data_IF_226751103884
#
_entry.id   IF_226751103884
#
_cell.length_a   1.000
_cell.length_b   1.000
_cell.length_c   1.000
_cell.angle_alpha   90.00
_cell.angle_beta   90.00
_cell.angle_gamma   90.00
#
_symmetry.space_group_name_H-M   'P 1'
#
loop_
_entity.id
_entity.type
_entity.pdbx_description
1 polymer ?
#
# COMPACT_ATOMS: atom_id res chain seq x y z
N UNK A 1 -1.33 -26.54 7.84
CA UNK A 1 -0.91 -25.76 6.69
C UNK A 1 -0.22 -25.00 6.86
N UNK A 2 0.86 -23.32 6.26
CA UNK A 2 1.32 -22.47 6.73
C UNK A 2 0.65 -20.97 6.16
N UNK A 3 0.19 -20.55 6.76
CA UNK A 3 -0.19 -18.91 6.02
C UNK A 3 0.98 -17.30 6.31
N UNK A 4 1.47 -17.07 5.30
CA UNK A 4 2.22 -15.57 6.08
C UNK A 4 1.51 -14.59 5.55
N UNK A 5 1.39 -13.68 6.28
CA UNK A 5 0.70 -12.71 6.79
C UNK A 5 1.53 -11.10 6.51
N UNK A 6 0.95 -10.81 5.07
CA UNK A 6 1.79 -9.75 4.96
C UNK A 6 1.32 -7.92 5.00
N UNK A 7 1.19 -7.12 5.97
CA UNK A 7 0.28 -6.37 6.23
C UNK A 7 1.00 -4.95 5.65
N UNK A 8 2.43 -4.81 5.31
CA UNK A 8 2.98 -3.41 5.13
C UNK A 8 3.10 -2.40 6.13
N UNK A 9 3.63 -1.63 5.76
CA UNK A 9 3.53 -0.16 6.53
C UNK A 9 2.54 0.13 7.50
N UNK A 10 1.28 -0.09 7.41
CA UNK A 10 0.06 0.50 8.09
C UNK A 10 0.03 0.58 9.33
N UNK A 11 0.41 1.22 10.42
CA UNK A 11 0.32 1.02 11.32
C UNK A 11 -1.33 0.21 12.20
N UNK A 12 -1.29 -0.81 12.46
CA UNK A 12 -2.75 -1.29 12.65
C UNK A 12 -2.37 -1.63 14.00
N UNK A 13 -3.59 -1.33 15.22
CA UNK A 13 -3.08 -2.48 16.79
C UNK A 13 -2.56 -3.69 16.35
N UNK A 14 -1.55 -4.12 17.13
CA UNK A 14 -1.04 -5.82 16.84
C UNK A 14 -2.55 -6.82 17.49
N UNK A 15 -2.91 -6.18 18.10
CA UNK A 15 -3.84 -7.35 18.65
C UNK A 15 -5.05 -7.49 17.49
N UNK A 16 -5.69 -6.13 16.87
CA UNK A 16 -6.19 -6.10 15.37
C UNK A 16 -6.10 -7.16 14.28
N UNK A 17 -4.29 -6.97 13.99
CA UNK A 17 -3.50 -7.62 13.42
C UNK A 17 -4.01 -9.00 13.55
N UNK A 18 -3.32 -9.63 14.56
CA UNK A 18 -3.52 -10.81 15.33
C UNK A 18 -4.29 -11.70 15.02
N UNK A 19 -5.59 -10.61 15.43
CA UNK A 19 -7.15 -11.16 15.50
C UNK A 19 -7.26 -11.55 13.87
N UNK A 20 -7.14 -11.06 13.19
CA UNK A 20 -7.53 -11.02 11.89
C UNK A 20 -6.63 -12.06 11.13
N UNK A 21 -5.70 -11.96 11.17
CA UNK A 21 -4.67 -13.27 11.19
C UNK A 21 -5.12 -15.10 11.34
N UNK A 22 -5.36 -14.47 12.84
CA UNK A 22 -5.61 -15.87 13.23
C UNK A 22 -7.43 -16.41 12.39
N UNK A 23 -7.99 -14.95 12.30
CA UNK A 23 -9.54 -15.79 11.91
C UNK A 23 -9.42 -15.99 10.54
N UNK A 24 -8.23 -15.31 9.86
CA UNK A 24 -8.22 -15.80 8.30
C UNK A 24 -7.52 -17.59 7.96
N UNK A 25 -6.86 -17.75 9.14
CA UNK A 25 -5.98 -18.61 9.67
C UNK A 25 -6.94 -19.99 9.24
N UNK A 26 -7.88 -19.49 10.41
CA UNK A 26 -9.31 -20.66 10.67
C UNK A 26 -10.35 -20.68 9.71
N UNK A 27 -10.42 -19.54 8.97
CA UNK A 27 -11.37 -19.69 7.92
C UNK A 27 -10.65 -20.43 6.73
N UNK A 28 -9.56 -20.69 6.32
CA UNK A 28 -8.55 -21.13 5.55
C UNK A 28 -8.61 -22.95 5.87
N UNK A 29 -8.65 -23.04 7.16
CA UNK A 29 -8.43 -24.25 7.30
C UNK A 29 -9.67 -25.06 7.45
N UNK A 30 -10.72 -24.28 8.24
CA UNK A 30 -11.79 -24.92 8.03
C UNK A 30 -12.76 -24.88 6.04
N UNK A 31 -12.09 -24.00 5.50
CA UNK A 31 -12.24 -24.63 3.91
C UNK A 31 -11.57 -25.37 3.45
N UNK A 32 -10.42 -25.51 3.58
CA UNK A 32 -9.16 -26.92 3.64
C UNK A 32 -9.54 -28.18 4.38
N UNK A 33 -10.15 -28.60 5.65
CA UNK A 33 -10.37 -29.32 6.58
C UNK A 33 -9.08 -29.74 6.97
N UNK A 34 -8.11 -28.43 7.45
CA UNK A 34 -7.03 -28.83 8.12
C UNK A 34 -6.72 -27.91 8.67
N UNK A 35 -5.79 -28.02 9.65
CA UNK A 35 -5.09 -26.85 10.79
C UNK A 35 -4.02 -26.05 10.31
N UNK A 36 -4.51 -24.55 10.42
CA UNK A 36 -3.87 -23.28 9.41
C UNK A 36 -3.02 -22.70 10.63
N UNK A 37 -1.81 -22.63 10.54
CA UNK A 37 -0.64 -21.69 11.79
C UNK A 37 -0.55 -21.04 10.51
N UNK A 38 -0.41 -19.44 11.43
CA UNK A 38 -0.18 -18.16 10.82
C UNK A 38 1.21 -17.83 11.36
N UNK A 39 2.00 -17.02 10.30
CA UNK A 39 3.16 -16.17 10.75
C UNK A 39 3.03 -14.93 10.38
N UNK A 40 3.29 -14.15 10.72
CA UNK A 40 3.44 -12.10 10.48
C UNK A 40 5.05 -11.93 9.05
N UNK A 41 4.84 -10.87 8.64
CA UNK A 41 5.98 -10.04 8.14
C UNK A 41 6.91 -10.59 7.33
N UNK A 42 5.94 -12.27 6.61
CA UNK A 42 7.18 -13.08 5.85
C UNK A 42 7.35 -11.98 4.65
N UNK A 43 8.80 -11.94 4.09
CA UNK A 43 9.13 -11.77 2.69
C UNK A 43 9.19 -12.37 1.94
N UNK A 44 9.08 -11.82 1.00
CA UNK A 44 9.19 -12.49 -0.45
C UNK A 44 10.69 -14.13 -0.83
N UNK A 45 11.36 -13.38 0.23
CA UNK A 45 12.83 -14.85 0.54
C UNK A 45 12.20 -15.69 1.01
N UNK A 46 11.35 -15.27 2.15
CA UNK A 46 10.70 -16.80 2.95
C UNK A 46 9.99 -17.29 2.36
N UNK A 47 8.91 -16.63 1.85
CA UNK A 47 8.13 -17.46 1.09
C UNK A 47 8.94 -18.36 -0.26
N UNK A 48 10.25 -18.26 -0.72
CA UNK A 48 10.72 -19.43 -1.45
C UNK A 48 11.67 -20.39 -0.61
N UNK A 49 11.28 -20.59 0.57
CA UNK A 49 12.39 -21.63 1.62
C UNK A 49 12.03 -23.04 0.49
N UNK A 50 12.28 -24.03 0.57
CA UNK A 50 11.82 -25.51 0.42
C UNK A 50 11.10 -25.92 1.79
N UNK A 51 10.38 -26.57 1.11
CA UNK A 51 9.77 -27.57 2.60
C UNK A 51 11.03 -28.24 3.60
N UNK A 52 10.32 -28.01 4.98
CA UNK A 52 11.44 -28.73 5.40
C UNK A 52 12.29 -27.64 6.47
N UNK A 53 12.71 -26.60 5.66
CA UNK A 53 13.76 -25.46 5.93
C UNK A 53 13.87 -24.48 6.70
N UNK A 54 12.13 -24.49 7.63
CA UNK A 54 11.37 -23.75 7.83
C UNK A 54 11.10 -22.09 7.28
N UNK A 55 9.47 -21.83 7.38
CA UNK A 55 8.95 -20.55 6.56
C UNK A 55 8.30 -20.90 4.94
N UNK A 56 8.33 -22.43 5.02
CA UNK A 56 7.43 -23.25 3.51
C UNK A 56 5.99 -22.79 3.87
N UNK A 57 5.55 -21.53 3.28
CA UNK A 57 4.14 -21.29 3.20
C UNK A 57 3.43 -22.04 2.59
N UNK A 58 2.42 -22.48 2.49
CA UNK A 58 0.99 -23.11 1.94
C UNK A 58 0.22 -21.85 1.06
N UNK A 59 -0.18 -20.77 1.91
CA UNK A 59 -1.02 -19.76 1.50
C UNK A 59 -0.16 -18.35 2.22
N UNK A 60 -0.39 -17.19 1.08
CA UNK A 60 -0.11 -16.18 1.85
C UNK A 60 -0.70 -15.09 1.27
N UNK A 61 -0.89 -14.23 2.53
CA UNK A 61 -2.16 -12.76 2.47
C UNK A 61 -1.17 -11.54 2.21
N UNK A 62 -0.84 -10.83 1.19
CA UNK A 62 -0.36 -9.98 0.88
C UNK A 62 -1.23 -8.51 0.59
N UNK A 63 -1.02 -7.21 1.38
CA UNK A 63 -1.23 -5.97 1.38
C UNK A 63 -0.44 -5.67 -0.12
N UNK A 64 0.99 -5.33 -0.18
CA UNK A 64 1.65 -5.27 -1.25
C UNK A 64 1.74 -5.56 -2.32
N UNK A 65 1.40 -4.96 -3.66
CA UNK A 65 1.63 -5.47 -4.76
C UNK A 65 2.33 -6.10 -4.91
N UNK A 66 3.80 -5.40 -4.82
CA UNK A 66 4.77 -5.84 -5.11
C UNK A 66 5.11 -7.24 -4.88
N UNK A 67 4.94 -7.36 -4.09
CA UNK A 67 5.04 -8.99 -2.82
C UNK A 67 4.20 -10.00 -3.81
N UNK A 68 2.98 -9.68 -4.01
CA UNK A 68 2.41 -10.27 -4.81
C UNK A 68 2.69 -10.40 -6.30
N UNK A 69 3.17 -9.43 -6.64
CA UNK A 69 3.64 -9.49 -8.36
C UNK A 69 5.23 -10.40 -8.11
N UNK A 70 5.54 -9.79 -7.47
CA UNK A 70 7.20 -11.17 -6.84
C UNK A 70 6.76 -12.48 -6.80
N UNK A 71 5.49 -13.15 -6.21
CA UNK A 71 5.10 -14.35 -6.27
C UNK A 71 4.65 -14.94 -6.77
N UNK A 72 3.56 -14.15 -8.12
CA UNK A 72 3.41 -14.98 -9.50
C UNK A 72 4.58 -14.70 -10.18
N UNK A 73 5.67 -13.98 -10.19
CA UNK A 73 6.52 -14.72 -11.11
C UNK A 73 7.28 -15.81 -10.68
N UNK A 74 7.24 -16.35 -9.34
CA UNK A 74 8.21 -17.46 -9.27
C UNK A 74 6.93 -18.61 -9.33
N UNK A 75 5.79 -18.12 -9.75
CA UNK A 75 4.74 -19.48 -10.43
C UNK A 75 3.46 -19.49 -9.15
N UNK A 76 3.79 -18.96 -8.16
CA UNK A 76 2.55 -18.54 -7.11
C UNK A 76 1.10 -18.48 -7.94
N UNK A 77 0.10 -18.96 -6.69
CA UNK A 77 -1.32 -18.60 -8.18
C UNK A 77 -2.32 -18.23 -7.13
N UNK A 78 -3.11 -16.77 -7.75
CA UNK A 78 -4.03 -16.06 -6.75
C UNK A 78 -5.57 -17.32 -6.61
N UNK A 79 -5.49 -17.53 -5.07
CA UNK A 79 -6.92 -17.84 -4.99
C UNK A 79 -7.47 -16.97 -4.74
N UNK A 80 -7.19 -15.55 -4.04
CA UNK A 80 -9.20 -14.61 -4.64
C UNK A 80 -8.09 -13.03 -4.25
N UNK A 81 -8.74 -12.11 -4.82
CA UNK A 81 -8.51 -10.72 -4.52
C UNK A 81 -9.31 -9.91 -3.75
N UNK A 82 -9.04 -8.94 -2.85
CA UNK A 82 -10.38 -8.51 -2.50
C UNK A 82 -10.62 -7.41 -3.20
N UNK A 83 -12.37 -7.17 -3.26
CA UNK A 83 -13.02 -6.22 -3.63
C UNK A 83 -12.65 -5.05 -3.22
N UNK A 84 -12.59 -3.98 -3.46
CA UNK A 84 -12.22 -2.40 -3.77
C UNK A 84 -14.08 -1.56 -3.95
N UNK A 85 -14.18 -0.68 -3.25
CA UNK A 85 -14.59 0.69 -3.52
C UNK A 85 -14.70 1.59 -4.04
N UNK A 86 -12.93 1.34 -4.10
CA UNK A 86 -12.59 2.84 -5.09
C UNK A 86 -11.38 1.99 -5.66
N UNK A 87 -10.90 3.11 -6.65
CA UNK A 87 -9.75 2.70 -7.10
C UNK A 87 -8.10 3.12 -6.28
N UNK A 88 -7.77 1.69 -5.60
CA UNK A 88 -6.77 2.11 -4.25
C UNK A 88 -5.68 2.24 -5.53
N UNK A 89 -4.89 2.88 -4.62
CA UNK A 89 -3.70 3.55 -5.04
C UNK A 89 -2.93 4.14 -4.40
N UNK A 90 -1.77 4.86 -5.00
CA UNK A 90 -1.05 5.99 -3.87
C UNK A 90 -1.05 7.52 -4.29
N UNK A 91 -1.81 8.01 -3.61
CA UNK A 91 -1.41 9.88 -4.19
C UNK A 91 -0.93 11.02 -3.20
N UNK A 92 -0.18 11.60 -4.13
CA UNK A 92 0.42 13.00 -3.95
C UNK A 92 -0.51 13.76 -3.36
N UNK A 93 -0.41 14.40 -2.27
CA UNK A 93 -1.63 15.43 -2.15
C UNK A 93 -1.09 16.68 -1.27
N UNK A 94 -1.18 17.63 -1.53
CA UNK A 94 -1.02 18.80 -0.70
C UNK A 94 -1.56 19.95 -0.19
N UNK A 95 -1.15 21.04 0.84
CA UNK A 95 -1.98 22.06 0.56
C UNK A 95 -2.72 23.04 -0.12
N UNK A 96 -3.72 23.42 -0.25
CA UNK A 96 -4.34 24.17 -1.05
C UNK A 96 -3.60 25.73 -0.67
N UNK A 97 -3.78 26.44 -1.61
CA UNK A 97 -2.92 27.86 -1.07
C UNK A 97 -4.36 28.72 -0.69
N UNK A 98 -4.10 29.53 0.67
CA UNK A 98 -5.69 30.60 0.81
C UNK A 98 -5.76 31.43 -0.14
N UNK A 99 -6.95 31.18 -0.56
CA UNK A 99 -7.24 32.49 -1.37
C UNK A 99 -6.86 32.00 -3.54
N UNK A 100 -6.33 31.12 -3.22
CA UNK A 100 -6.01 30.95 -4.82
C UNK A 100 -6.24 29.16 -5.33
N UNK A 101 -7.71 29.09 -5.41
CA UNK A 101 -8.16 28.01 -5.91
C UNK A 101 -7.35 27.49 -6.92
N UNK A 102 -7.14 26.28 -6.89
CA UNK A 102 -5.72 25.43 -7.96
C UNK A 102 -4.39 25.63 -8.12
N UNK A 103 -3.86 26.39 -6.54
CA UNK A 103 -2.71 26.85 -6.12
C UNK A 103 -2.31 25.78 -4.71
N UNK A 104 -1.24 25.28 -4.95
CA UNK A 104 -0.80 24.46 -3.68
C UNK A 104 0.01 25.50 -2.85
N UNK A 105 0.10 25.27 -1.61
CA UNK A 105 1.19 26.09 -0.62
C UNK A 105 2.22 25.07 -0.66
N UNK A 106 3.38 25.60 -0.62
CA UNK A 106 5.08 25.20 -0.36
C UNK A 106 5.72 25.93 0.09
N UNK A 107 7.09 25.37 1.09
CA UNK A 107 7.73 26.28 1.60
C UNK A 107 7.93 26.61 2.91
N UNK A 108 8.29 27.54 3.40
CA UNK A 108 7.95 27.96 4.72
C UNK A 108 8.98 27.51 5.84
N UNK A 109 8.23 28.04 7.03
CA UNK A 109 9.27 28.08 8.43
C UNK A 109 8.74 26.78 8.96
N UNK A 110 7.34 26.32 8.72
CA UNK A 110 6.71 24.91 9.76
C UNK A 110 7.93 23.46 8.92
N UNK A 111 8.66 23.94 7.76
CA UNK A 111 9.36 23.18 7.36
C UNK A 111 10.35 22.66 8.23
N UNK A 112 11.30 23.64 9.30
CA UNK A 112 12.16 23.24 10.18
C UNK A 112 12.17 22.13 11.58
N UNK A 113 10.42 21.92 11.21
CA UNK A 113 9.73 20.68 12.40
C UNK A 113 10.77 19.09 11.74
N UNK A 114 10.41 19.26 10.33
CA UNK A 114 10.88 18.58 9.52
C UNK A 114 12.61 18.56 9.49
N UNK A 115 13.28 18.90 9.88
CA UNK A 115 14.79 18.99 9.81
C UNK A 115 15.28 19.75 8.69
N UNK A 116 14.52 20.75 7.95
CA UNK A 116 14.61 21.78 7.23
C UNK A 116 15.09 22.74 7.48
N UNK A 117 16.27 23.06 7.54
CA UNK A 117 17.88 24.17 8.25
C UNK A 117 17.48 25.15 7.61
N UNK A 118 16.94 25.40 6.02
CA UNK A 118 16.92 26.43 5.19
C UNK A 118 15.90 26.19 4.28
N UNK A 119 14.59 26.37 4.51
CA UNK A 119 13.48 26.18 3.61
C UNK A 119 12.71 27.40 2.93
N UNK A 120 12.91 27.08 1.64
CA UNK A 120 12.53 28.12 0.95
C UNK A 120 11.40 28.67 1.44
N UNK A 121 11.41 30.36 0.63
CA UNK A 121 10.17 30.86 1.49
C UNK A 121 8.59 30.63 1.16
N UNK A 122 7.23 30.34 1.99
CA UNK A 122 6.50 30.77 1.38
C UNK A 122 5.64 30.58 -0.10
N UNK A 123 5.40 30.19 -0.55
CA UNK A 123 4.87 30.31 -2.01
C UNK A 123 3.40 29.37 -2.53
N UNK A 124 2.74 30.32 -3.00
CA UNK A 124 1.59 29.72 -3.87
C UNK A 124 1.93 29.15 -5.35
N UNK A 125 2.14 27.80 -5.98
CA UNK A 125 2.23 27.52 -7.26
C UNK A 125 1.05 26.81 -7.63
N UNK A 126 0.65 27.47 -8.95
CA UNK A 126 0.06 26.41 -9.98
C UNK A 126 0.09 24.89 -9.86
N UNK A 127 -1.05 24.07 -9.49
CA UNK A 127 -0.96 22.29 -9.45
C UNK A 127 0.39 21.77 -10.67
N UNK A 128 0.04 22.66 -11.85
CA UNK A 128 0.90 22.15 -13.32
C UNK A 128 2.20 22.16 -13.01
N UNK A 129 2.76 23.79 -12.47
CA UNK A 129 3.84 23.98 -11.63
C UNK A 129 4.48 23.37 -10.67
N UNK A 130 3.72 22.83 -10.22
CA UNK A 130 4.45 22.07 -8.61
C UNK A 130 5.70 21.26 -8.90
N UNK A 131 6.29 20.00 -9.96
CA UNK A 131 7.28 19.69 -10.67
C UNK A 131 8.25 20.61 -11.05
N UNK A 132 8.37 21.27 -10.85
CA UNK A 132 9.31 22.04 -11.05
C UNK A 132 9.55 23.38 -9.73
N UNK A 133 9.25 23.31 -9.18
CA UNK A 133 8.92 23.92 -7.87
C UNK A 133 10.85 23.87 -7.24
N UNK A 134 11.26 24.72 -6.73
CA UNK A 134 12.72 24.15 -5.77
C UNK A 134 12.36 24.53 -4.09
N UNK A 135 11.03 24.94 -4.16
CA UNK A 135 10.23 24.67 -2.95
C UNK A 135 9.59 23.46 -2.66
N UNK A 136 9.24 22.70 -3.54
CA UNK A 136 8.88 21.08 -3.26
C UNK A 136 9.70 20.34 -2.82
N UNK A 137 8.58 19.48 -1.77
CA UNK A 137 9.50 18.58 -0.60
C UNK A 137 8.43 17.67 -0.62
N UNK A 138 9.42 16.10 -0.91
CA UNK A 138 8.32 14.83 -0.43
C UNK A 138 8.40 14.62 0.48
N UNK A 139 7.16 14.41 1.53
CA UNK A 139 7.07 13.63 2.68
C UNK A 139 6.56 11.93 2.25
N UNK A 140 7.43 11.04 2.54
CA UNK A 140 7.29 9.84 2.37
C UNK A 140 6.81 9.05 3.60
N UNK A 141 6.15 8.04 3.54
CA UNK A 141 6.34 6.88 4.87
C UNK A 141 7.85 6.30 4.76
N UNK A 142 8.42 4.89 5.48
CA UNK A 142 9.42 4.87 6.03
C UNK A 142 10.41 4.72 4.65
N UNK A 143 11.86 5.16 4.69
CA UNK A 143 12.81 4.79 2.85
C UNK A 143 12.71 3.06 2.79
N UNK A 144 12.61 3.21 1.67
CA UNK A 144 12.94 1.88 1.33
C UNK A 144 11.56 1.10 1.15
N UNK A 145 10.35 1.78 1.56
CA UNK A 145 9.18 1.48 1.25
C UNK A 145 8.78 1.69 -0.21
N UNK A 146 7.64 0.53 0.01
CA UNK A 146 6.83 0.46 -1.85
C UNK A 146 6.16 1.73 -2.00
N UNK A 147 5.58 2.74 -0.44
CA UNK A 147 5.01 3.84 -0.90
C UNK A 147 6.11 4.99 -1.52
N UNK A 148 7.03 5.01 -0.45
CA UNK A 148 8.42 5.92 -1.13
C UNK A 148 8.93 5.51 -2.30
N UNK A 149 8.78 4.39 -2.94
CA UNK A 149 9.48 4.21 -4.23
C UNK A 149 8.06 4.42 -5.33
N UNK A 150 6.80 4.25 -4.95
CA UNK A 150 5.75 4.99 -5.93
C UNK A 150 5.68 5.90 -6.27
N UNK A 151 5.93 7.05 -4.58
CA UNK A 151 6.06 8.32 -4.68
C UNK A 151 7.13 9.05 -5.32
N UNK A 152 8.29 8.81 -5.79
CA UNK A 152 9.63 8.92 -6.16
C UNK A 152 9.14 8.44 -7.61
N UNK A 153 8.53 7.36 -8.51
CA UNK A 153 8.34 7.41 -9.36
C UNK A 153 7.40 8.26 -9.83
N UNK A 154 6.13 8.29 -9.15
CA UNK A 154 5.33 9.64 -10.19
C UNK A 154 5.65 10.43 -9.96
N UNK A 155 6.87 11.24 -9.42
CA UNK A 155 6.89 12.55 -9.42
C UNK A 155 8.00 12.57 -10.43
N UNK A 156 9.04 11.52 -10.80
CA UNK A 156 9.97 11.24 -12.20
C UNK A 156 9.00 11.32 -13.05
N UNK A 157 7.88 11.12 -13.41
CA UNK A 157 7.50 11.01 -14.71
C UNK A 157 7.05 12.49 -14.75
N UNK A 158 6.67 13.46 -13.83
CA UNK A 158 6.66 14.67 -14.20
C UNK A 158 7.67 15.71 -13.68
N UNK A 159 9.17 15.14 -13.58
CA UNK A 159 10.07 15.70 -13.29
C UNK A 159 11.36 15.47 -14.08
N UNK A 160 12.71 16.13 -14.14
CA UNK A 160 13.89 15.32 -14.36
C UNK A 160 14.64 14.75 -13.27
N UNK A 161 13.97 14.98 -12.24
CA UNK A 161 14.76 15.06 -10.56
C UNK A 161 13.85 14.73 -9.55
N UNK A 162 14.35 14.14 -8.44
CA UNK A 162 12.95 14.02 -7.38
C UNK A 162 13.65 15.27 -6.72
N UNK A 163 12.47 15.76 -5.78
CA UNK A 163 12.93 16.85 -4.67
C UNK A 163 13.43 16.76 -3.66
N UNK A 164 13.99 17.22 -2.75
CA UNK A 164 14.00 16.87 -1.24
C UNK A 164 12.65 16.00 -0.85
N UNK A 165 13.61 14.89 -0.51
CA UNK A 165 12.93 13.42 0.17
C UNK A 165 12.50 13.86 1.96
N UNK A 166 11.70 13.19 2.35
CA UNK A 166 11.50 13.35 4.03
C UNK A 166 10.87 12.22 4.47
N UNK A 167 11.35 11.16 4.74
CA UNK A 167 10.89 10.51 5.45
C UNK A 167 9.96 9.99 6.27
N UNK A 168 8.45 9.78 6.78
CA UNK A 168 8.41 9.65 8.14
C UNK A 168 8.41 7.80 8.58
N UNK A 169 8.14 7.77 9.66
CA UNK A 169 8.42 6.15 10.16
C UNK A 169 7.21 5.20 9.66
N UNK A 170 5.52 5.62 9.43
CA UNK A 170 4.65 4.81 9.04
C UNK A 170 3.73 5.96 7.92
N UNK A 171 2.50 5.06 7.66
CA UNK A 171 2.20 5.77 6.40
C UNK A 171 0.81 6.98 7.06
N UNK A 172 0.52 6.85 7.82
CA UNK A 172 -0.59 7.45 8.32
C UNK A 172 0.62 8.74 8.82
N UNK A 173 1.09 8.78 9.56
CA UNK A 173 2.30 9.82 10.00
C UNK A 173 2.37 10.67 9.05
N UNK A 174 2.16 10.69 7.50
CA UNK A 174 2.81 11.94 6.85
C UNK A 174 1.46 12.94 7.06
N UNK A 175 0.20 12.33 6.63
CA UNK A 175 -1.23 12.96 6.86
C UNK A 175 -1.44 13.96 8.21
N UNK A 176 -0.93 13.46 9.22
CA UNK A 176 -1.26 13.40 10.62
C UNK A 176 -0.43 14.75 10.62
N UNK A 177 1.04 14.51 10.13
CA UNK A 177 2.21 15.74 10.47
C UNK A 177 1.37 16.54 10.06
N UNK A 178 1.07 16.58 8.53
CA UNK A 178 1.30 17.59 7.93
C UNK A 178 -0.45 18.38 8.26
N UNK A 179 -1.33 17.82 8.89
CA UNK A 179 -2.30 18.65 9.69
C UNK A 179 -1.82 19.38 10.74
N UNK A 180 -1.48 18.64 11.53
CA UNK A 180 -1.08 19.16 12.94
C UNK A 180 -0.26 20.43 13.30
N UNK A 181 0.97 20.41 12.44
CA UNK A 181 2.23 20.77 12.15
C UNK A 181 2.35 21.77 10.94
N UNK A 182 1.49 22.10 10.15
CA UNK A 182 0.65 23.10 8.74
C UNK A 182 2.55 22.67 7.96
N UNK A 183 3.00 22.02 7.93
CA UNK A 183 4.30 21.89 7.09
C UNK A 183 3.36 21.92 5.22
N UNK A 184 4.15 22.84 4.53
CA UNK A 184 3.81 22.73 3.50
C UNK A 184 4.51 22.11 2.26
N UNK A 185 4.45 20.69 2.33
CA UNK A 185 5.08 19.67 1.75
C UNK A 185 3.81 18.90 0.93
N UNK A 186 4.40 17.90 0.02
CA UNK A 186 3.44 17.04 -0.78
C UNK A 186 3.81 16.09 -0.36
N UNK A 187 2.71 15.12 0.36
CA UNK A 187 2.46 13.59 1.43
C UNK A 187 2.32 12.86 0.45
N UNK A 188 3.23 11.41 0.42
CA UNK A 188 3.05 10.48 -0.50
C UNK A 188 1.66 9.87 0.72
N UNK A 189 0.40 9.90 -0.14
CA UNK A 189 -0.42 8.97 0.95
C UNK A 189 -1.85 7.88 0.26
N UNK A 190 -2.58 6.53 0.99
CA UNK A 190 -3.22 6.18 0.01
C UNK A 190 -4.86 6.44 -0.19
N UNK A 191 -5.03 6.39 -1.46
CA UNK A 191 -6.06 6.90 -1.24
C UNK A 191 -7.86 7.43 -0.56
N UNK A 192 -7.57 6.37 0.72
CA UNK A 192 -8.27 6.39 1.97
C UNK A 192 -7.88 7.77 2.30
N UNK A 193 -6.79 8.13 2.82
CA UNK A 193 -6.59 9.07 3.36
C UNK A 193 -6.89 10.77 2.29
N UNK A 194 -6.21 10.22 1.19
CA UNK A 194 -6.72 11.63 0.26
C UNK A 194 -7.91 11.64 0.51
N UNK A 195 -8.81 11.12 -0.03
CA UNK A 195 -9.98 11.56 -0.21
C UNK A 195 -10.78 12.11 1.14
N UNK A 196 -10.15 11.88 2.41
CA UNK A 196 -10.63 12.49 3.13
C UNK A 196 -9.89 14.01 2.97
N UNK A 197 -8.95 14.01 2.75
CA UNK A 197 -7.96 15.17 2.98
C UNK A 197 -8.57 16.27 2.07
N UNK A 198 -9.48 15.67 1.02
CA UNK A 198 -9.87 16.54 -0.29
C UNK A 198 -11.06 17.12 0.21
N UNK A 199 -12.19 16.26 1.19
CA UNK A 199 -13.12 17.05 1.59
C UNK A 199 -12.83 17.89 2.67
N UNK A 200 -11.33 17.69 3.48
CA UNK A 200 -10.73 18.62 4.34
C UNK A 200 -10.26 20.23 3.81
N UNK A 201 -10.67 20.13 1.71
CA UNK A 201 -10.31 20.88 1.52
C UNK A 201 -8.89 21.12 0.85
N UNK A 202 -8.05 19.95 1.24
CA UNK A 202 -6.93 20.15 0.88
C UNK A 202 -7.09 19.48 -1.21
N UNK A 203 -5.49 19.42 -1.93
CA UNK A 203 -5.56 19.01 -3.04
C UNK A 203 -4.69 17.62 -3.34
N UNK A 204 -5.52 16.66 -4.69
CA UNK A 204 -4.72 15.81 -5.18
C UNK A 204 -3.78 16.07 -6.04
N UNK A 205 -2.58 15.76 -6.33
CA UNK A 205 -1.85 16.86 -7.66
C UNK A 205 -1.85 15.66 -8.32
N UNK A 206 -1.62 13.68 -8.12
CA UNK A 206 -1.07 12.78 -8.77
C UNK A 206 -1.88 11.37 -7.71
N UNK A 207 -2.23 10.50 -8.73
CA UNK A 207 -2.96 9.30 -8.04
C UNK A 207 -2.01 8.21 -9.37
N UNK A 208 -1.61 7.19 -8.11
CA UNK A 208 -1.04 5.82 -8.81
C UNK A 208 -1.85 4.83 -8.42
N UNK A 209 -2.97 4.14 -9.52
CA UNK A 209 -3.62 3.11 -9.26
C UNK A 209 -2.77 2.21 -8.81
N UNK A 210 -3.14 1.04 -7.92
CA UNK A 210 -2.63 -0.08 -7.65
C UNK A 210 -3.04 -1.19 -7.67
N UNK A 211 -2.75 -2.56 -7.86
CA UNK A 211 -3.71 -3.84 -7.40
C UNK A 211 -3.80 -3.96 -6.09
N UNK A 212 -4.89 -4.42 -5.54
CA UNK A 212 -5.22 -4.41 -4.31
C UNK A 212 -4.84 -5.60 -3.40
N UNK A 213 -5.73 -6.19 -2.22
CA UNK A 213 -4.79 -7.04 -1.23
C UNK A 213 -5.19 -8.25 -2.12
N UNK A 214 -4.46 -9.62 -1.99
CA UNK A 214 -4.14 -10.86 -2.80
C UNK A 214 -4.31 -12.12 -1.71
N UNK A 215 -4.88 -12.91 -1.58
CA UNK A 215 -4.84 -14.33 -1.13
C UNK A 215 -4.33 -15.03 -2.12
N UNK A 216 -2.29 -15.43 -2.11
CA UNK A 216 -2.05 -16.43 -2.91
C UNK A 216 -1.79 -17.74 -2.30
N UNK A 217 -1.66 -18.94 -3.61
CA UNK A 217 -1.28 -20.29 -3.00
C UNK A 217 0.05 -20.78 -3.65
N UNK A 218 0.90 -21.37 -3.13
CA UNK A 218 2.24 -21.54 -3.05
C UNK A 218 2.56 -22.68 -4.39
N UNK A 219 3.09 -22.78 -5.78
CA UNK A 219 3.12 -24.19 -6.44
C UNK A 219 2.63 -25.12 -6.29
N UNK A 220 2.87 -25.91 -5.18
CA UNK A 220 2.83 -27.30 -4.26
C UNK A 220 1.38 -27.32 -3.51
N UNK A 221 1.07 -26.46 -3.63
CA UNK A 221 -0.82 -26.35 -2.80
C UNK A 221 -1.48 -27.01 -3.29
N UNK A 222 -1.90 -28.19 -3.10
CA UNK A 222 -3.12 -29.37 -3.75
C UNK A 222 -4.52 -28.11 -5.00
N UNK A 223 -4.35 -28.47 -6.06
CA UNK A 223 -5.39 -27.78 -6.71
C UNK A 223 -7.04 -28.08 -6.11
N UNK A 224 -7.34 -29.13 -5.59
CA UNK A 224 -8.77 -29.29 -4.74
C UNK A 224 -8.65 -28.17 -3.54
N UNK A 225 -7.75 -28.43 -2.99
CA UNK A 225 -7.12 -27.09 -1.52
C UNK A 225 -7.25 -26.05 -2.16
N UNK A 226 -7.06 -25.17 -3.32
CA UNK A 226 -7.04 -23.69 -3.77
C UNK A 226 -8.51 -23.83 -4.11
N UNK A 227 -9.53 -24.67 -4.57
CA UNK A 227 -10.85 -24.40 -5.35
C UNK A 227 -11.58 -24.57 -3.92
N UNK A 228 -11.39 -25.27 -2.67
CA UNK A 228 -12.33 -25.08 -1.36
C UNK A 228 -12.03 -23.92 -0.93
N UNK A 229 -10.59 -23.54 -0.91
CA UNK A 229 -10.35 -21.87 -0.33
C UNK A 229 -11.17 -21.02 -0.90
N UNK A 230 -10.79 -21.08 -2.62
CA UNK A 230 -11.40 -19.80 -2.90
C UNK A 230 -12.95 -19.75 -3.15
N UNK A 231 -13.40 -20.75 -3.07
CA UNK A 231 -15.11 -21.12 -3.44
C UNK A 231 -15.37 -20.35 -2.01
N UNK A 232 -14.71 -20.73 -0.86
CA UNK A 232 -14.86 -20.04 0.87
C UNK A 232 -15.00 -18.63 0.25
N UNK A 233 -13.91 -18.44 0.22
CA UNK A 233 -13.42 -16.80 0.21
C UNK A 233 -14.61 -15.98 -0.42
N UNK A 234 -14.83 -16.39 -1.98
CA UNK A 234 -15.83 -15.30 -2.94
C UNK A 234 -17.47 -15.91 -2.32
N UNK A 235 -17.63 -16.97 -1.57
CA UNK A 235 -19.03 -16.84 -0.56
C UNK A 235 -19.54 -16.19 0.40
N UNK A 236 -20.62 -16.10 0.88
CA UNK A 236 -21.08 -15.73 1.52
C UNK A 236 -20.68 -15.64 3.49
N UNK A 237 -20.14 -17.08 3.53
CA UNK A 237 -19.41 -17.29 4.37
C UNK A 237 -18.15 -16.71 4.95
N UNK A 238 -17.46 -15.53 3.81
CA UNK A 238 -16.12 -15.07 4.26
C UNK A 238 -16.82 -13.53 4.92
N UNK A 239 -17.88 -13.51 5.28
CA UNK A 239 -18.44 -12.05 5.64
C UNK A 239 -17.46 -11.95 6.99
N UNK A 240 -17.22 -13.04 8.04
CA UNK A 240 -16.92 -12.63 9.36
C UNK A 240 -15.64 -12.37 8.89
N UNK A 241 -14.54 -13.02 7.99
CA UNK A 241 -13.44 -12.50 7.96
C UNK A 241 -12.77 -11.23 7.31
N UNK A 242 -13.71 -11.02 6.58
CA UNK A 242 -14.04 -10.10 5.61
C UNK A 242 -13.79 -8.33 6.28
N UNK A 243 -14.99 -8.45 7.27
CA UNK A 243 -15.36 -7.74 8.61
C UNK A 243 -13.68 -7.31 9.46
N UNK A 244 -12.91 -8.17 9.97
CA UNK A 244 -11.96 -8.37 10.84
C UNK A 244 -10.61 -7.76 9.71
N UNK A 245 -10.77 -8.40 7.95
CA UNK A 245 -9.59 -7.89 7.16
C UNK A 245 -10.01 -6.12 7.55
N UNK A 246 -11.38 -5.87 7.30
CA UNK A 246 -11.40 -4.30 6.88
C UNK A 246 -11.85 -4.28 5.69
N UNK A 247 -12.30 -6.06 4.79
CA UNK A 247 -12.49 -5.89 3.57
C UNK A 247 -13.97 -5.77 3.08
N UNK A 248 -14.45 -5.30 1.95
CA UNK A 248 -15.53 -5.18 1.38
C UNK A 248 -16.19 -7.10 1.07
N UNK A 249 -15.28 -7.66 0.66
CA UNK A 249 -15.46 -8.99 0.37
C UNK A 249 -13.75 -9.45 -1.21
N UNK A 250 -14.54 -10.69 -1.36
CA UNK A 250 -13.42 -11.13 -2.36
C UNK A 250 -13.91 -11.51 -4.00
N UNK A 251 -12.97 -12.02 -4.63
CA UNK A 251 -13.11 -12.22 -5.73
C UNK A 251 -12.46 -12.63 -6.91
N UNK A 252 -12.66 -13.65 -7.89
CA UNK A 252 -11.43 -14.01 -8.38
C UNK A 252 -10.35 -13.06 -9.46
N UNK A 253 -9.10 -13.42 -8.91
CA UNK A 253 -8.09 -12.50 -9.32
C UNK A 253 -7.92 -12.42 -10.69
N UNK A 254 -6.93 -11.54 -11.62
CA UNK A 254 -6.20 -12.07 -12.51
C UNK A 254 -4.45 -11.37 -12.22
N UNK A 255 -3.56 -12.12 -12.52
CA UNK A 255 -2.01 -11.49 -12.50
C UNK A 255 -2.16 -10.36 -13.02
N UNK A 256 -2.59 -9.97 -14.00
CA UNK A 256 -2.19 -9.16 -15.07
C UNK A 256 -1.98 -7.83 -14.39
N UNK A 257 -2.95 -7.01 -13.88
CA UNK A 257 -3.12 -5.87 -12.76
C UNK A 257 -1.40 -6.08 -12.08
N UNK A 258 -1.66 -7.38 -11.57
CA UNK A 258 0.26 -6.99 -10.31
C UNK A 258 1.13 -7.25 -11.67
N UNK A 259 1.76 -7.82 -12.10
CA UNK A 259 2.33 -7.85 -13.52
C UNK A 259 2.83 -6.53 -14.17
N UNK A 260 1.43 -6.21 -14.56
CA UNK A 260 1.35 -4.91 -14.93
C UNK A 260 2.07 -3.44 -14.00
N UNK A 261 1.80 -3.83 -12.83
CA UNK A 261 2.23 -2.76 -11.91
C UNK A 261 3.65 -2.91 -11.93
N UNK A 262 4.25 -4.23 -11.28
CA UNK A 262 6.04 -4.41 -11.38
C UNK A 262 6.77 -3.90 -12.71
N UNK A 263 5.76 -4.18 -14.05
CA UNK A 263 6.46 -3.68 -15.37
C UNK A 263 6.90 -2.33 -14.79
N UNK A 264 5.64 -1.18 -14.60
CA UNK A 264 5.29 0.05 -14.35
C UNK A 264 6.85 0.53 -13.01
N UNK A 265 6.68 0.24 -12.26
CA UNK A 265 7.99 0.07 -11.06
C UNK A 265 9.40 -0.29 -11.52
N UNK A 266 9.26 -1.01 -12.55
CA UNK A 266 10.73 -0.78 -13.39
C UNK A 266 11.17 -0.40 -14.36
N UNK A 267 9.94 0.03 -14.89
CA UNK A 267 10.45 1.07 -16.76
C UNK A 267 10.95 2.07 -15.57
N UNK A 268 11.68 2.90 -16.41
CA UNK A 268 12.54 4.42 -16.21
C UNK A 268 11.65 4.99 -16.47
N UNK A 269 11.66 6.09 -15.42
CA UNK A 269 10.48 7.56 -15.56
C UNK A 269 11.25 8.40 -16.45
#
# INVERSE_FOLDING_TARGET
LLLGMQNGLVKHDAVAVNNAAQALADFIGNAAGRRVTWEANYTLADASKPAGQGGHFDFVFSRPPNLTGGLLIKGWQLVAVAQTSMEFGIDLIAQACPGKPGQVLLGGPTLGILGVNDPAPITCVPVTQVWKSPAAILLTPARGSLVETVARKMWLEHAASTPRMIDAKYQNAVSDFMRFTHACVIGAVTTYVSKNWEAEGGLVLAHQAMPFVAILAAPGTPADTVGKVRAALVGPDAAGVDKKLGLPGWKAGSPKPYLAFMQWLKAKA
#
